data_IF_398845991388
#
_entry.id   IF_398845991388
#
_cell.length_a   1.000
_cell.length_b   1.000
_cell.length_c   1.000
_cell.angle_alpha   90.00
_cell.angle_beta   90.00
_cell.angle_gamma   90.00
#
_symmetry.space_group_name_H-M   'P 1'
#
loop_
_entity.id
_entity.type
_entity.pdbx_description
1 polymer ?
#
# COMPACT_ATOMS: atom_id res chain seq x y z
N UNK A 1 20.04 -2.30 7.45
CA UNK A 1 19.19 -0.91 7.17
C UNK A 1 19.78 -0.66 6.11
N UNK A 2 19.01 -1.13 4.92
CA UNK A 2 19.18 -0.23 3.17
C UNK A 2 18.24 0.25 3.04
N UNK A 3 18.53 1.90 2.75
CA UNK A 3 17.47 2.78 2.41
C UNK A 3 16.82 2.76 1.04
N UNK A 4 15.37 2.64 1.29
CA UNK A 4 14.97 2.50 -0.01
C UNK A 4 14.61 4.07 -0.23
N UNK A 5 15.25 4.63 -1.34
CA UNK A 5 15.61 5.52 -2.17
C UNK A 5 14.35 5.64 -3.07
N UNK A 6 13.33 7.35 -2.71
CA UNK A 6 11.83 7.51 -2.82
C UNK A 6 12.23 8.09 -4.34
N UNK A 7 11.77 7.42 -5.31
CA UNK A 7 11.51 7.70 -6.17
C UNK A 7 10.55 8.51 -6.81
N UNK A 8 10.28 9.98 -7.40
CA UNK A 8 9.37 11.25 -7.31
C UNK A 8 9.35 10.61 -8.84
N UNK A 9 8.29 9.61 -9.52
CA UNK A 9 8.22 10.10 -11.01
C UNK A 9 7.00 11.14 -11.19
N UNK A 10 7.85 12.26 -11.13
CA UNK A 10 6.86 13.49 -12.21
C UNK A 10 7.12 12.65 -13.48
N UNK A 11 6.14 12.23 -14.04
CA UNK A 11 5.83 12.18 -15.84
C UNK A 11 5.01 13.47 -15.74
N UNK A 12 5.55 14.26 -16.76
CA UNK A 12 4.70 15.76 -17.41
C UNK A 12 4.48 15.25 -18.43
N UNK A 13 3.30 15.46 -18.83
CA UNK A 13 2.68 15.03 -19.90
C UNK A 13 3.30 16.02 -21.17
N UNK A 14 4.03 15.16 -22.29
CA UNK A 14 4.32 15.08 -23.46
C UNK A 14 6.09 14.58 -23.12
N UNK A 15 6.04 14.09 -21.83
CA UNK A 15 8.15 13.33 -22.49
C UNK A 15 7.61 12.35 -23.50
N UNK A 16 7.90 11.96 -24.70
CA UNK A 16 7.82 10.98 -25.42
C UNK A 16 9.53 10.18 -25.06
N UNK A 17 9.31 9.37 -23.82
CA UNK A 17 10.78 8.67 -23.88
C UNK A 17 11.14 8.10 -25.21
N UNK A 18 12.19 8.63 -25.85
CA UNK A 18 12.94 7.98 -26.90
C UNK A 18 13.33 6.90 -27.10
N UNK A 19 12.77 5.93 -26.50
CA UNK A 19 13.20 4.40 -26.36
C UNK A 19 12.80 4.17 -27.20
N UNK A 20 13.90 3.62 -28.68
CA UNK A 20 13.71 2.75 -29.71
C UNK A 20 13.31 1.30 -29.26
N UNK A 21 12.77 0.47 -28.36
CA UNK A 21 12.97 -0.38 -28.09
C UNK A 21 11.43 -1.56 -28.66
N UNK A 22 12.58 -2.58 -28.95
CA UNK A 22 12.12 -3.61 -29.91
C UNK A 22 10.62 -4.47 -29.07
N UNK A 23 10.55 -3.69 -27.71
CA UNK A 23 9.25 -3.68 -27.23
C UNK A 23 8.17 -3.61 -27.29
N UNK A 24 8.35 -1.99 -28.12
CA UNK A 24 7.26 -1.16 -28.02
C UNK A 24 5.73 -1.50 -28.96
N UNK A 25 6.37 -2.04 -30.04
CA UNK A 25 5.02 -2.80 -30.82
C UNK A 25 4.99 -3.90 -30.27
N UNK A 26 5.40 -4.65 -29.16
CA UNK A 26 4.83 -5.75 -28.26
C UNK A 26 3.72 -5.60 -27.42
N UNK A 27 3.46 -4.05 -27.19
CA UNK A 27 2.44 -4.07 -25.85
C UNK A 27 1.47 -4.25 -26.76
N UNK A 28 0.11 -5.40 -25.58
CA UNK A 28 -1.00 -5.81 -25.68
C UNK A 28 -1.74 -4.24 -25.63
N UNK A 29 -2.32 -3.94 -26.75
CA UNK A 29 -3.97 -2.52 -26.17
C UNK A 29 -5.06 -2.89 -25.97
N UNK A 30 -4.82 -4.44 -25.75
CA UNK A 30 -6.33 -4.89 -25.00
C UNK A 30 -6.09 -4.74 -23.71
N UNK A 31 -6.69 -3.84 -22.71
CA UNK A 31 -6.70 -4.24 -21.11
C UNK A 31 -7.44 -5.52 -20.91
N UNK A 32 -7.21 -5.72 -19.70
CA UNK A 32 -8.00 -6.79 -18.83
C UNK A 32 -8.94 -6.01 -17.86
N UNK A 33 -10.39 -6.63 -17.81
CA UNK A 33 -11.10 -6.04 -17.00
C UNK A 33 -10.76 -6.60 -15.75
N UNK A 34 -10.40 -6.27 -14.86
CA UNK A 34 -10.38 -6.95 -13.61
C UNK A 34 -11.93 -6.85 -12.82
N UNK A 35 -12.28 -8.34 -12.52
CA UNK A 35 -13.36 -8.96 -11.69
C UNK A 35 -13.65 -8.65 -10.31
N UNK A 36 -12.98 -7.61 -9.29
CA UNK A 36 -13.08 -7.40 -7.98
C UNK A 36 -13.76 -8.27 -7.18
N UNK A 37 -13.35 -8.30 -6.47
CA UNK A 37 -14.50 -8.80 -4.72
C UNK A 37 -14.33 -8.13 -3.84
N UNK A 38 -15.42 -7.71 -3.41
CA UNK A 38 -15.35 -6.71 -1.95
C UNK A 38 -14.68 -7.51 -0.92
N UNK A 39 -14.11 -6.65 0.23
CA UNK A 39 -13.83 -7.26 0.87
C UNK A 39 -13.54 -5.93 2.12
N UNK A 40 -13.59 -6.51 2.96
CA UNK A 40 -13.31 -5.29 4.24
C UNK A 40 -11.79 -5.38 4.79
N UNK A 41 -11.13 -4.73 4.86
CA UNK A 41 -9.52 -3.80 5.05
C UNK A 41 -9.30 -3.05 6.55
N UNK A 42 -8.96 -3.99 7.37
CA UNK A 42 -9.36 -2.87 8.63
C UNK A 42 -7.21 -2.86 9.07
N UNK A 43 -6.86 -1.76 9.83
CA UNK A 43 -5.34 -1.39 9.86
C UNK A 43 -5.11 -2.82 10.99
N UNK A 44 -3.90 -3.26 10.47
CA UNK A 44 -2.96 -3.80 10.89
C UNK A 44 -2.05 -3.44 11.87
N UNK A 45 -2.02 -4.07 13.50
CA UNK A 45 -0.99 -3.48 14.35
C UNK A 45 0.73 -3.04 13.86
N UNK A 46 0.43 -3.16 12.68
CA UNK A 46 1.89 -2.05 12.06
C UNK A 46 1.36 -0.83 11.68
N UNK A 47 0.05 -0.59 11.53
CA UNK A 47 -0.15 0.99 11.01
C UNK A 47 0.53 1.96 12.12
N UNK A 48 0.66 2.75 11.55
CA UNK A 48 1.18 3.97 12.71
C UNK A 48 -0.22 4.23 13.28
N UNK A 49 -1.44 4.12 13.06
CA UNK A 49 -2.38 4.68 13.87
C UNK A 49 -2.75 3.72 14.87
N UNK A 50 -2.16 2.56 14.59
CA UNK A 50 -3.02 1.61 15.87
C UNK A 50 -1.91 1.92 17.42
N UNK A 51 -0.42 2.05 16.79
CA UNK A 51 1.23 2.92 17.84
C UNK A 51 0.21 4.26 18.28
N UNK A 52 -0.02 4.98 17.23
CA UNK A 52 -0.76 6.35 17.85
C UNK A 52 -2.40 6.68 18.95
N UNK A 53 -2.98 5.23 18.62
CA UNK A 53 -4.24 5.42 19.31
C UNK A 53 -3.93 3.98 20.48
N UNK A 54 -2.95 3.76 20.89
CA UNK A 54 -3.17 1.96 21.46
C UNK A 54 -3.51 2.40 22.84
N UNK A 55 -3.30 3.74 23.80
CA UNK A 55 -3.44 3.77 25.10
C UNK A 55 -5.20 4.30 25.22
N UNK A 56 -5.58 5.15 24.24
CA UNK A 56 -6.97 4.85 24.15
C UNK A 56 -8.26 3.85 23.68
N UNK A 57 -7.42 2.92 22.70
CA UNK A 57 -7.94 1.65 22.41
C UNK A 57 -7.59 0.52 23.80
N UNK A 58 -6.52 0.38 24.56
CA UNK A 58 -6.59 -0.30 25.76
C UNK A 58 -7.50 0.06 26.79
N UNK A 59 -7.97 1.67 27.14
CA UNK A 59 -8.76 2.59 28.30
C UNK A 59 -9.63 2.01 28.30
N UNK A 60 -10.54 1.78 26.93
CA UNK A 60 -11.72 2.15 27.29
C UNK A 60 -12.65 1.05 27.16
N UNK A 61 -12.04 0.34 28.15
CA UNK A 61 -12.84 -1.62 28.15
C UNK A 61 -12.20 -2.26 26.60
N UNK A 62 -11.17 -1.41 26.00
CA UNK A 62 -10.78 -1.98 24.75
C UNK A 62 -9.99 -3.26 24.80
N UNK A 63 -10.24 -4.11 25.62
CA UNK A 63 -9.55 -5.57 25.33
C UNK A 63 -10.00 -6.29 24.48
N UNK A 64 -11.20 -5.96 24.56
CA UNK A 64 -12.12 -6.65 23.06
C UNK A 64 -11.75 -6.49 22.13
N UNK A 65 -11.91 -4.79 21.35
CA UNK A 65 -11.41 -4.31 20.39
C UNK A 65 -10.01 -4.49 19.64
N UNK A 66 -8.88 -4.62 21.31
CA UNK A 66 -7.36 -4.67 20.72
C UNK A 66 -7.41 -6.35 20.06
N UNK A 67 -8.01 -7.21 21.45
CA UNK A 67 -8.19 -8.38 20.33
C UNK A 67 -8.41 -8.86 19.21
N UNK A 68 -9.59 -7.66 18.60
CA UNK A 68 -10.47 -7.87 17.18
C UNK A 68 -9.25 -7.19 16.18
N UNK A 69 -8.78 -6.35 17.03
CA UNK A 69 -7.73 -6.02 15.58
C UNK A 69 -6.31 -6.99 15.35
N UNK A 70 -6.02 -7.48 17.02
CA UNK A 70 -5.15 -8.50 16.61
C UNK A 70 -5.20 -9.63 15.80
N UNK A 71 -6.47 -10.15 15.87
CA UNK A 71 -7.39 -11.34 15.73
C UNK A 71 -7.75 -10.72 14.14
N UNK A 72 -7.61 -9.69 13.59
CA UNK A 72 -7.68 -9.61 12.41
C UNK A 72 -6.44 -9.53 11.90
N UNK A 73 -5.32 -9.06 12.30
CA UNK A 73 -4.10 -9.21 12.02
C UNK A 73 -3.39 -10.72 12.12
N UNK A 74 -3.58 -11.11 13.15
CA UNK A 74 -3.07 -12.99 13.03
C UNK A 74 -4.04 -13.56 12.29
N UNK A 75 -5.39 -13.53 12.12
CA UNK A 75 -6.33 -14.06 11.24
C UNK A 75 -6.04 -14.20 9.97
N UNK A 76 -6.50 -15.47 9.45
CA UNK A 76 -6.31 -15.69 7.48
C UNK A 76 -6.67 -14.94 6.90
N UNK A 77 -6.67 -13.56 7.31
CA UNK A 77 -6.87 -12.76 5.69
C UNK A 77 -5.93 -13.13 4.74
N UNK A 78 -5.74 -13.72 3.67
CA UNK A 78 -4.93 -13.86 2.69
C UNK A 78 -4.17 -12.58 2.21
N UNK A 79 -2.63 -12.59 2.04
CA UNK A 79 -1.76 -11.97 1.37
C UNK A 79 -2.04 -12.14 -0.26
N UNK A 80 -3.32 -10.59 -0.84
CA UNK A 80 -4.28 -10.48 -1.43
C UNK A 80 -3.67 -9.07 -1.79
N UNK A 81 -3.75 -9.17 -3.17
CA UNK A 81 -4.05 -7.88 -4.38
C UNK A 81 -5.35 -7.19 -3.95
N UNK A 82 -5.26 -6.09 -3.30
CA UNK A 82 -6.74 -4.94 -3.28
C UNK A 82 -6.39 -3.64 -3.56
N UNK A 83 -7.26 -2.98 -3.49
CA UNK A 83 -7.76 -1.29 -3.90
C UNK A 83 -8.59 -0.79 -2.40
N UNK A 84 -8.06 -0.06 -2.19
CA UNK A 84 -8.61 0.72 -1.22
C UNK A 84 -7.47 0.30 0.03
N UNK A 85 -9.11 0.61 1.38
CA UNK A 85 -8.75 0.02 2.36
C UNK A 85 -7.77 0.92 2.83
N UNK A 86 -6.80 0.14 3.68
CA UNK A 86 -6.12 0.25 4.84
C UNK A 86 -4.50 -0.09 4.09
N UNK A 87 -3.62 0.58 4.56
CA UNK A 87 -2.30 0.17 3.74
C UNK A 87 -1.95 -1.58 5.24
N UNK A 88 -0.99 -2.31 4.52
CA UNK A 88 -0.90 -3.34 4.89
C UNK A 88 0.66 -2.91 5.05
N UNK A 89 1.54 -4.00 6.45
CA UNK A 89 3.11 -4.12 6.19
C UNK A 89 3.50 -5.40 6.67
N UNK A 90 4.40 -5.74 6.19
CA UNK A 90 5.05 -7.23 6.47
C UNK A 90 6.22 -6.76 7.50
N UNK A 91 6.85 -5.66 7.74
CA UNK A 91 8.03 -4.87 8.86
C UNK A 91 7.19 -3.63 8.69
N UNK A 92 7.77 -2.83 9.41
CA UNK A 92 7.44 -1.29 10.53
C UNK A 92 6.56 -0.54 9.39
N UNK A 93 5.35 0.04 9.49
CA UNK A 93 5.27 1.00 8.67
C UNK A 93 5.97 2.28 9.25
N UNK A 94 6.63 2.58 7.80
CA UNK A 94 7.56 4.05 7.69
C UNK A 94 6.67 4.99 8.00
N UNK A 95 5.59 5.25 7.96
CA UNK A 95 4.86 6.71 8.71
C UNK A 95 4.70 7.24 10.21
N UNK A 96 5.42 5.75 11.16
CA UNK A 96 5.65 5.70 12.50
C UNK A 96 6.76 6.85 12.61
N UNK A 97 7.79 6.60 12.09
CA UNK A 97 9.55 7.12 12.40
C UNK A 97 9.07 8.30 11.58
N UNK A 98 8.38 8.56 10.29
CA UNK A 98 8.46 9.74 9.28
C UNK A 98 6.73 10.53 9.74
N UNK A 99 6.47 11.31 10.69
CA UNK A 99 5.46 12.02 10.70
C UNK A 99 5.06 12.90 9.07
N UNK A 100 5.57 13.42 8.54
CA UNK A 100 5.65 13.97 7.32
C UNK A 100 5.05 13.13 6.27
N UNK A 101 5.17 12.12 6.25
CA UNK A 101 4.31 10.95 5.25
C UNK A 101 3.06 10.56 5.72
N UNK A 102 2.60 11.15 6.69
CA UNK A 102 1.50 10.41 7.40
C UNK A 102 -0.19 10.51 6.73
N UNK A 103 0.14 11.60 5.96
CA UNK A 103 -0.80 12.08 4.42
C UNK A 103 -1.30 10.68 3.74
N UNK A 104 -0.35 9.89 3.29
CA UNK A 104 0.06 8.85 2.50
C UNK A 104 -0.68 7.49 3.34
N UNK A 105 -2.51 7.85 2.91
CA UNK A 105 -3.45 7.16 3.61
C UNK A 105 -4.12 6.15 3.10
N UNK A 106 -4.09 6.26 1.96
CA UNK A 106 -5.34 5.38 1.22
C UNK A 106 -4.38 4.41 0.19
N UNK A 107 -4.70 3.44 -0.01
CA UNK A 107 -4.24 2.21 -0.76
C UNK A 107 -4.99 2.53 -2.17
N UNK A 108 -3.89 2.83 -3.33
CA UNK A 108 -4.18 2.88 -4.79
C UNK A 108 -4.31 1.54 -5.50
N UNK A 109 -3.16 0.89 -4.95
CA UNK A 109 -2.79 -0.33 -5.23
C UNK A 109 -2.30 -1.50 -4.32
N UNK A 110 -2.49 -2.53 -3.71
CA UNK A 110 -1.71 -3.53 -2.80
C UNK A 110 -1.25 -4.39 -3.65
N UNK A 111 -0.24 -4.91 -4.21
CA UNK A 111 0.28 -6.37 -4.40
C UNK A 111 1.26 -7.12 -3.70
N UNK A 112 0.70 -8.38 -3.09
CA UNK A 112 1.27 -9.42 -3.29
C UNK A 112 2.38 -9.95 -3.38
N UNK A 113 2.99 -10.61 -2.90
CA UNK A 113 4.19 -12.02 -3.58
C UNK A 113 3.01 -13.23 -4.05
N UNK A 114 3.15 -13.44 -5.03
CA UNK A 114 2.54 -14.74 -5.21
C UNK A 114 3.05 -15.61 -6.58
N UNK A 115 2.83 -16.77 -7.38
CA UNK A 115 3.42 -17.45 -7.97
C UNK A 115 4.13 -16.90 -9.28
N UNK A 116 3.83 -15.31 -9.84
CA UNK A 116 3.98 -14.60 -10.83
C UNK A 116 4.55 -13.35 -10.26
N UNK A 117 4.20 -12.52 -9.27
CA UNK A 117 5.43 -11.49 -8.74
C UNK A 117 5.91 -11.82 -7.36
N UNK A 118 6.99 -11.58 -7.73
CA UNK A 118 7.53 -11.51 -5.98
C UNK A 118 8.58 -10.06 -5.89
N UNK A 119 7.94 -10.26 -4.03
CA UNK A 119 8.62 -8.44 -3.39
C UNK A 119 10.10 -9.63 -2.69
N UNK A 120 11.28 -9.47 -2.94
CA UNK A 120 12.12 -9.88 -2.49
C UNK A 120 11.42 -11.47 -1.55
N UNK A 121 11.63 -11.48 -0.07
CA UNK A 121 11.55 -12.37 0.55
C UNK A 121 9.93 -12.67 0.80
N UNK A 122 9.10 -12.76 -0.39
CA UNK A 122 6.99 -13.12 0.33
C UNK A 122 7.04 -11.78 0.78
N UNK A 123 7.04 -10.64 -0.14
CA UNK A 123 6.81 -9.35 0.62
C UNK A 123 5.32 -8.85 -0.28
N UNK A 124 5.20 -7.20 -0.13
CA UNK A 124 3.73 -6.93 -0.75
C UNK A 124 4.92 -5.36 -0.99
N UNK A 125 4.79 -5.05 -2.43
CA UNK A 125 4.38 -3.80 -3.04
C UNK A 125 3.21 -2.75 -2.84
N UNK A 126 3.07 -1.33 -2.80
CA UNK A 126 2.04 -0.07 -2.34
C UNK A 126 2.02 0.91 -3.28
N UNK A 127 0.55 1.04 -3.61
CA UNK A 127 0.96 2.50 -3.69
C UNK A 127 0.05 3.15 -3.13
N UNK A 128 0.51 4.24 -2.46
CA UNK A 128 -0.55 4.77 -1.18
C UNK A 128 -1.00 6.72 -1.85
N UNK A 129 -1.88 6.97 -1.82
CA UNK A 129 -2.18 8.65 -1.83
C UNK A 129 -2.78 9.14 -1.11
N UNK A 130 -2.86 10.40 -0.93
CA UNK A 130 -3.63 11.10 -0.36
C UNK A 130 -5.07 11.45 -0.32
N UNK A 131 -5.95 11.41 0.77
CA UNK A 131 -7.43 11.46 0.49
C UNK A 131 -7.61 12.70 -0.32
N UNK A 132 -6.84 13.97 0.12
CA UNK A 132 -7.40 14.77 -0.63
C UNK A 132 -7.24 15.37 -1.86
N UNK A 133 -5.87 14.62 -2.45
CA UNK A 133 -5.23 14.37 -3.82
C UNK A 133 -6.23 13.22 -4.51
N UNK A 134 -6.82 12.07 -3.96
CA UNK A 134 -7.84 11.13 -4.23
C UNK A 134 -9.08 11.68 -4.90
N UNK A 135 -9.15 12.73 -3.90
CA UNK A 135 -10.72 13.14 -4.39
C UNK A 135 -10.91 14.40 -5.36
N UNK A 136 -9.30 15.13 -5.33
CA UNK A 136 -9.25 15.86 -6.58
C UNK A 136 -9.26 14.65 -7.89
N UNK A 137 -9.00 13.97 -7.80
CA UNK A 137 -8.48 12.79 -8.72
C UNK A 137 -6.80 13.33 -9.45
N UNK A 138 -6.11 14.00 -8.38
CA UNK A 138 -4.66 14.26 -8.38
C UNK A 138 -3.92 13.38 -8.06
N UNK A 139 -3.45 12.43 -9.31
CA UNK A 139 -2.34 11.20 -9.46
C UNK A 139 -0.78 11.81 -9.60
N UNK A 140 -0.62 12.94 -9.66
CA UNK A 140 0.52 13.70 -9.45
C UNK A 140 1.69 13.13 -8.13
N UNK A 141 1.06 12.59 -6.92
CA UNK A 141 1.67 12.52 -5.60
C UNK A 141 1.25 11.22 -5.26
N UNK A 142 1.73 10.17 -5.66
CA UNK A 142 2.09 8.81 -5.20
C UNK A 142 3.06 8.43 -4.29
N UNK A 143 3.16 7.91 -3.09
CA UNK A 143 3.75 6.95 -2.78
C UNK A 143 4.03 5.50 -2.61
N UNK A 144 5.09 5.19 -3.27
CA UNK A 144 5.17 3.54 -3.77
C UNK A 144 6.20 3.31 -2.44
N UNK A 145 6.02 2.24 -1.76
CA UNK A 145 6.85 1.24 -0.67
C UNK A 145 6.37 -0.26 -1.03
N UNK A 146 7.46 -0.48 -0.60
CA UNK A 146 7.78 -1.95 -0.64
C UNK A 146 8.26 -3.12 0.81
N UNK A 147 8.14 -3.99 0.90
CA UNK A 147 8.28 -4.42 2.03
C UNK A 147 7.80 -6.03 2.19
N UNK A 148 9.41 -6.76 2.68
CA UNK A 148 9.34 -8.23 2.41
C UNK A 148 9.49 -8.86 4.04
N UNK A 149 9.32 -10.41 4.53
CA UNK A 149 9.80 -10.95 5.04
C UNK A 149 11.14 -10.68 5.53
#
# INVERSE_FOLDING_TARGET
>A
ATGGRMVRNALHKGAVLGIDSPLEGKRSLVGVALAPKASTRVPTYNDWQFVRDFEALYNRNGWGRLNALLDAHFGEEPEVHHVGGHPEFVQDDWRTFRPEYRKANRVLLNLWSDKTLMWGDAGQGQFLIAREDLLKRDFSNIWYQWDCS
#
